data_IF_261810820833
#
_entry.id   IF_261810820833
#
_cell.length_a   1.000
_cell.length_b   1.000
_cell.length_c   1.000
_cell.angle_alpha   90.00
_cell.angle_beta   90.00
_cell.angle_gamma   90.00
#
_symmetry.space_group_name_H-M   'P 1'
#
loop_
_entity.id
_entity.type
_entity.pdbx_description
1 polymer ?
#
# COMPACT_ATOMS: atom_id res chain seq x y z
N UNK A 1 -30.14 -15.14 7.57
CA UNK A 1 -29.98 -13.91 6.35
C UNK A 1 -29.63 -12.61 6.73
N UNK A 2 -30.43 -11.93 7.23
CA UNK A 2 -30.34 -10.53 7.44
C UNK A 2 -29.27 -10.33 8.84
N UNK A 3 -28.81 -11.38 9.92
CA UNK A 3 -27.42 -11.39 10.59
C UNK A 3 -26.59 -11.81 9.78
N UNK A 4 -26.30 -12.76 8.53
CA UNK A 4 -25.26 -12.66 8.34
C UNK A 4 -25.00 -11.31 7.24
N UNK A 5 -26.18 -10.58 6.79
CA UNK A 5 -25.57 -9.54 5.84
C UNK A 5 -24.61 -8.25 6.88
N UNK A 6 -25.64 -8.47 8.14
CA UNK A 6 -24.81 -7.09 9.07
C UNK A 6 -23.23 -7.71 9.98
N UNK A 7 -23.20 -8.88 9.65
CA UNK A 7 -21.76 -9.82 9.70
C UNK A 7 -21.09 -9.43 8.86
N UNK A 8 -21.53 -9.50 7.23
CA UNK A 8 -20.33 -9.23 6.26
C UNK A 8 -20.08 -7.63 6.18
N UNK A 9 -20.98 -6.78 6.35
CA UNK A 9 -21.19 -5.44 6.64
C UNK A 9 -20.51 -4.56 7.48
N UNK A 10 -20.16 -5.46 8.62
CA UNK A 10 -19.64 -5.19 9.98
C UNK A 10 -18.24 -5.77 9.58
N UNK A 11 -17.63 -6.09 9.09
CA UNK A 11 -16.68 -7.44 8.81
C UNK A 11 -15.40 -6.38 7.76
N UNK A 12 -16.15 -6.04 6.82
CA UNK A 12 -16.07 -5.18 5.72
C UNK A 12 -15.59 -3.65 6.46
N UNK A 13 -16.32 -3.33 7.53
CA UNK A 13 -16.20 -1.69 8.04
C UNK A 13 -14.55 -2.23 8.70
N UNK A 14 -14.56 -3.04 9.37
CA UNK A 14 -13.47 -3.79 10.55
C UNK A 14 -11.95 -3.71 9.57
N UNK A 15 -12.55 -4.10 8.21
CA UNK A 15 -11.26 -3.65 6.86
C UNK A 15 -11.09 -2.66 6.79
N UNK A 16 -11.98 -1.78 6.86
CA UNK A 16 -11.90 -0.38 6.54
C UNK A 16 -11.02 0.30 7.38
N UNK A 17 -11.39 0.25 8.70
CA UNK A 17 -10.85 0.38 9.88
C UNK A 17 -8.99 -0.03 9.86
N UNK A 18 -8.71 -1.18 9.25
CA UNK A 18 -7.48 -1.73 9.52
C UNK A 18 -6.34 -1.77 8.08
N UNK A 19 -7.14 -1.46 7.25
CA UNK A 19 -6.76 -0.73 6.14
C UNK A 19 -6.34 0.58 6.07
N UNK A 20 -6.61 1.50 7.13
CA UNK A 20 -6.22 3.04 6.98
C UNK A 20 -7.24 3.53 6.25
N UNK A 21 -8.13 3.72 5.75
CA UNK A 21 -9.34 3.97 5.22
C UNK A 21 -9.62 5.60 5.35
N UNK A 22 -9.77 6.57 4.71
CA UNK A 22 -9.83 7.73 4.87
C UNK A 22 -11.34 7.98 5.81
N UNK A 23 -11.40 8.87 7.00
CA UNK A 23 -12.06 8.85 8.23
C UNK A 23 -13.44 9.25 7.42
N UNK A 24 -13.20 10.33 5.97
CA UNK A 24 -15.28 10.27 5.87
C UNK A 24 -15.57 9.04 4.67
N UNK A 25 -14.46 8.21 4.66
CA UNK A 25 -15.35 7.22 4.55
C UNK A 25 -15.49 6.06 5.20
N UNK A 26 -14.90 6.34 6.30
CA UNK A 26 -14.91 5.01 7.57
C UNK A 26 -16.79 5.87 7.63
N UNK A 27 -17.20 6.92 8.02
CA UNK A 27 -18.06 7.64 8.63
C UNK A 27 -19.03 6.97 7.71
N UNK A 28 -19.11 7.65 6.74
CA UNK A 28 -20.27 7.16 5.51
C UNK A 28 -20.63 5.64 5.89
N UNK A 29 -19.65 4.84 5.54
CA UNK A 29 -19.81 3.01 5.68
C UNK A 29 -20.63 3.01 6.88
N UNK A 30 -19.99 3.74 8.35
CA UNK A 30 -20.51 3.29 9.12
C UNK A 30 -22.19 3.98 9.35
N UNK A 31 -22.37 5.13 9.05
CA UNK A 31 -23.76 5.74 8.93
C UNK A 31 -24.51 4.72 7.96
N UNK A 32 -24.18 3.89 6.55
CA UNK A 32 -25.05 2.77 6.11
C UNK A 32 -25.02 1.53 7.02
N UNK A 33 -24.16 1.18 7.51
CA UNK A 33 -24.51 0.11 8.30
C UNK A 33 -25.42 0.25 9.06
N UNK A 34 -24.88 1.35 10.36
CA UNK A 34 -25.72 1.28 11.47
C UNK A 34 -27.55 1.86 11.30
N UNK A 35 -27.68 2.70 10.03
CA UNK A 35 -28.91 2.63 9.47
C UNK A 35 -30.18 1.52 8.82
N UNK A 36 -29.02 0.46 8.33
CA UNK A 36 -29.48 -1.00 7.89
C UNK A 36 -30.14 -1.47 9.23
N UNK A 37 -29.26 -2.06 10.18
CA UNK A 37 -29.76 -2.12 11.60
C UNK A 37 -30.59 -1.40 11.97
N UNK A 38 -30.83 -0.25 12.26
CA UNK A 38 -31.94 0.66 12.90
C UNK A 38 -33.39 0.03 12.15
N UNK A 39 -33.27 0.42 10.61
CA UNK A 39 -34.17 -0.10 9.60
C UNK A 39 -35.04 -1.33 9.76
N UNK A 40 -33.87 -2.28 10.02
CA UNK A 40 -34.59 -3.72 10.12
C UNK A 40 -35.38 -3.62 11.60
N UNK A 41 -34.87 -2.48 12.77
CA UNK A 41 -35.68 -2.62 13.86
C UNK A 41 -37.34 -1.87 13.65
N UNK A 42 -36.80 -1.06 12.58
CA UNK A 42 -38.24 -0.22 12.77
C UNK A 42 -38.96 -1.31 11.83
N UNK A 43 -38.76 -2.07 11.23
CA UNK A 43 -39.60 -2.77 9.85
C UNK A 43 -40.32 -3.70 10.72
N UNK A 44 -39.65 -4.50 12.08
CA UNK A 44 -40.35 -5.28 13.05
C UNK A 44 -42.16 -4.78 12.98
N UNK A 45 -41.75 -3.76 13.25
CA UNK A 45 -43.24 -3.00 14.11
C UNK A 45 -44.20 -2.33 12.70
N UNK A 46 -43.78 -2.10 11.14
CA UNK A 46 -44.24 -2.52 10.26
C UNK A 46 -45.80 -3.13 10.16
N UNK A 47 -47.30 -2.71 9.86
CA UNK A 47 -48.12 -3.30 9.35
C UNK A 47 -47.88 -4.70 8.37
N UNK A 48 -48.39 -5.77 8.81
CA UNK A 48 -48.01 -6.80 7.62
C UNK A 48 -48.70 -6.79 6.20
N UNK A 49 -49.61 -5.97 6.12
CA UNK A 49 -49.65 -5.72 4.68
C UNK A 49 -48.90 -4.77 3.38
N UNK A 50 -47.69 -3.67 4.27
CA UNK A 50 -46.77 -3.55 3.56
C UNK A 50 -45.28 -4.46 3.36
N UNK A 51 -45.26 -5.04 5.10
CA UNK A 51 -43.69 -5.36 5.61
C UNK A 51 -43.38 -6.25 4.44
N UNK A 52 -43.64 -7.05 3.87
CA UNK A 52 -42.77 -7.92 2.88
C UNK A 52 -42.10 -7.11 1.40
N UNK A 53 -42.53 -6.17 1.01
CA UNK A 53 -42.72 -5.27 -0.42
C UNK A 53 -41.31 -4.35 0.75
N UNK A 54 -41.87 -3.70 1.49
CA UNK A 54 -40.99 -2.99 1.82
C UNK A 54 -39.56 -3.01 2.72
N UNK A 55 -39.48 -4.78 3.06
CA UNK A 55 -38.55 -5.47 3.70
C UNK A 55 -37.45 -5.45 2.01
N UNK A 56 -38.37 -6.02 1.24
CA UNK A 56 -37.30 -6.44 0.58
C UNK A 56 -36.81 -4.82 -0.60
N UNK A 57 -37.29 -4.04 -0.63
CA UNK A 57 -36.66 -3.09 -1.32
C UNK A 57 -35.23 -2.21 0.13
N UNK A 58 -35.68 -2.11 0.66
CA UNK A 58 -34.67 -1.77 2.02
C UNK A 58 -33.67 -2.14 1.95
N UNK A 59 -33.49 -3.98 2.03
CA UNK A 59 -32.46 -4.68 1.27
C UNK A 59 -31.68 -4.60 0.72
N UNK A 60 -32.80 -4.75 -0.54
CA UNK A 60 -31.88 -4.03 -1.58
C UNK A 60 -31.09 -2.24 -1.88
N UNK A 61 -31.48 -1.78 -1.14
CA UNK A 61 -31.29 -0.67 -0.92
C UNK A 61 -29.73 -0.65 0.06
N UNK A 62 -29.68 -1.33 0.40
CA UNK A 62 -28.63 -1.49 1.68
C UNK A 62 -27.57 -2.33 0.77
N UNK A 63 -27.89 -3.36 0.66
CA UNK A 63 -26.92 -4.34 -0.47
C UNK A 63 -26.26 -3.59 -1.64
N UNK A 64 -27.11 -2.68 -2.08
CA UNK A 64 -27.13 -1.49 -3.53
C UNK A 64 -25.65 -0.43 -2.70
N UNK A 65 -26.17 -0.23 -1.82
CA UNK A 65 -24.90 1.01 -0.90
C UNK A 65 -23.48 0.16 -0.70
N UNK A 66 -23.86 -0.59 -0.27
CA UNK A 66 -22.14 -1.52 0.10
C UNK A 66 -21.88 -2.34 -0.86
N UNK A 67 -21.99 -2.76 -1.78
CA UNK A 67 -21.87 -3.78 -2.80
C UNK A 67 -20.86 -2.62 -3.85
N UNK A 68 -22.24 -1.44 -4.45
CA UNK A 68 -22.17 -0.92 -5.32
C UNK A 68 -21.30 0.56 -5.13
N UNK A 69 -22.20 1.56 -4.38
CA UNK A 69 -21.70 3.02 -4.04
C UNK A 69 -20.34 2.88 -3.34
N UNK A 70 -20.58 2.27 -2.09
CA UNK A 70 -19.22 2.93 -1.51
C UNK A 70 -18.11 2.09 -2.27
N UNK A 71 -18.13 1.62 -2.98
CA UNK A 71 -16.54 1.17 -4.04
C UNK A 71 -16.36 2.75 -4.61
N UNK A 72 -17.32 2.28 -5.02
CA UNK A 72 -17.50 4.06 -6.24
C UNK A 72 -16.98 5.54 -5.93
N UNK A 73 -17.77 5.71 -4.30
CA UNK A 73 -17.52 6.35 -3.30
C UNK A 73 -16.09 6.73 -3.33
N UNK A 74 -15.18 5.48 -2.91
CA UNK A 74 -14.03 5.34 -2.50
C UNK A 74 -12.94 5.26 -4.47
N UNK A 75 -13.32 5.19 -5.17
CA UNK A 75 -12.90 5.71 -6.29
C UNK A 75 -13.33 7.17 -6.70
N UNK A 76 -14.47 8.05 -5.96
CA UNK A 76 -14.64 9.10 -6.35
C UNK A 76 -13.59 10.45 -5.87
N UNK A 77 -13.85 9.72 -4.30
CA UNK A 77 -12.45 10.17 -3.26
C UNK A 77 -11.24 10.33 -4.00
N UNK A 78 -10.50 9.14 -4.59
CA UNK A 78 -9.15 9.12 -4.60
C UNK A 78 -9.22 10.28 -5.87
N UNK A 79 -10.49 10.06 -7.04
CA UNK A 79 -10.16 10.76 -8.17
C UNK A 79 -10.37 12.17 -7.87
N UNK A 80 -10.70 12.81 -6.77
CA UNK A 80 -11.26 14.20 -6.32
C UNK A 80 -10.02 15.16 -5.53
N UNK A 81 -9.40 13.68 -4.86
CA UNK A 81 -7.92 14.08 -4.34
C UNK A 81 -6.55 13.81 -4.68
N UNK A 82 -6.31 13.83 -5.65
CA UNK A 82 -5.11 13.42 -6.48
C UNK A 82 -5.25 14.69 -6.97
N UNK A 83 -4.02 15.62 -6.85
CA UNK A 83 -3.50 16.59 -7.09
C UNK A 83 -2.34 16.33 -7.76
N UNK A 84 -1.85 16.49 -9.26
CA UNK A 84 -0.94 16.48 -10.25
C UNK A 84 -0.49 17.47 -10.91
N UNK A 85 0.89 17.99 -10.33
CA UNK A 85 1.21 19.26 -11.14
C UNK A 85 1.84 18.43 -13.36
N UNK A 86 0.99 18.53 -13.71
CA UNK A 86 1.03 18.25 -15.14
C UNK A 86 2.09 18.93 -15.58
N UNK A 87 2.65 20.18 -15.37
CA UNK A 87 3.16 21.37 -16.19
C UNK A 87 4.20 20.59 -15.79
N UNK A 88 4.98 20.81 -14.52
CA UNK A 88 6.25 20.42 -14.34
C UNK A 88 6.61 18.81 -14.71
N UNK A 89 5.78 17.77 -14.81
CA UNK A 89 6.11 16.63 -15.76
C UNK A 89 5.99 16.63 -16.71
N UNK A 90 5.25 17.69 -17.79
CA UNK A 90 5.56 18.06 -19.19
C UNK A 90 7.27 18.44 -19.32
N UNK A 91 7.59 19.45 -18.20
CA UNK A 91 9.37 19.79 -18.24
C UNK A 91 9.91 18.75 -18.07
N UNK A 92 9.39 17.93 -17.04
CA UNK A 92 10.83 16.97 -16.92
C UNK A 92 11.28 15.95 -18.34
N UNK A 93 9.68 15.74 -18.68
CA UNK A 93 9.89 14.83 -20.10
C UNK A 93 10.66 15.64 -21.22
N UNK A 94 10.55 17.16 -21.40
CA UNK A 94 11.60 17.68 -22.25
C UNK A 94 13.20 17.85 -21.58
N UNK A 95 13.55 17.63 -20.43
CA UNK A 95 14.76 18.32 -19.88
C UNK A 95 15.25 16.90 -19.89
N UNK A 96 14.59 15.98 -18.95
CA UNK A 96 15.18 14.67 -18.73
C UNK A 96 15.60 13.51 -20.41
N UNK A 97 16.74 12.81 -20.30
CA UNK A 97 16.65 12.18 -21.16
C UNK A 97 15.53 10.53 -21.07
N UNK A 98 15.05 10.38 -21.93
CA UNK A 98 14.19 8.63 -21.80
C UNK A 98 15.39 8.00 -20.84
N UNK A 99 14.12 7.14 -19.85
CA UNK A 99 15.17 6.71 -19.19
C UNK A 99 15.42 6.77 -17.74
N UNK A 100 15.43 8.50 -17.93
CA UNK A 100 15.85 9.13 -16.49
C UNK A 100 14.83 8.84 -15.47
N UNK A 101 14.91 8.98 -13.81
CA UNK A 101 14.24 8.55 -13.04
C UNK A 101 13.25 9.98 -13.41
N UNK A 102 13.56 11.32 -12.98
CA UNK A 102 12.78 12.30 -12.82
C UNK A 102 11.22 12.61 -14.43
N UNK A 103 11.51 11.59 -15.48
CA UNK A 103 10.56 11.51 -16.24
C UNK A 103 9.58 10.96 -15.51
N UNK A 104 9.55 10.00 -14.20
CA UNK A 104 9.06 8.92 -13.43
C UNK A 104 7.43 9.83 -12.92
N UNK A 105 6.60 9.95 -13.22
CA UNK A 105 5.44 10.29 -12.34
C UNK A 105 5.18 10.51 -11.17
N UNK A 106 5.72 9.08 -10.37
CA UNK A 106 5.76 8.76 -9.19
C UNK A 106 6.61 9.88 -8.53
N UNK A 107 8.08 10.62 -9.37
CA UNK A 107 8.48 11.77 -8.72
C UNK A 107 8.03 12.82 -8.23
N UNK A 108 7.02 13.11 -9.13
CA UNK A 108 6.55 14.53 -9.05
C UNK A 108 4.89 14.52 -8.65
N UNK A 109 4.00 13.20 -7.92
CA UNK A 109 2.91 13.53 -7.42
C UNK A 109 3.59 13.47 -6.24
N UNK A 110 2.40 13.97 -5.32
CA UNK A 110 2.57 14.45 -3.82
C UNK A 110 2.59 12.94 -3.06
N UNK A 111 3.25 12.79 -2.25
CA UNK A 111 3.80 11.15 -1.73
C UNK A 111 3.10 11.47 -0.81
N UNK A 112 2.50 11.60 -0.06
CA UNK A 112 0.94 11.77 0.82
C UNK A 112 -0.22 11.09 0.55
N UNK A 113 -0.36 12.06 -1.02
CA UNK A 113 -2.02 11.85 -1.68
C UNK A 113 -1.72 10.64 -2.13
N UNK A 114 -0.20 9.44 -2.92
CA UNK A 114 -0.15 9.14 -3.76
C UNK A 114 -0.24 7.63 -2.73
N UNK A 115 0.38 7.70 -1.66
CA UNK A 115 0.03 6.69 -0.13
C UNK A 115 -1.13 6.50 0.11
N UNK A 116 -2.45 7.77 0.20
CA UNK A 116 -3.41 7.63 0.54
C UNK A 116 -4.46 6.85 -0.20
N UNK A 117 -4.24 7.37 -1.59
CA UNK A 117 -4.88 6.72 -2.61
C UNK A 117 -4.32 5.19 -2.87
N UNK A 118 -3.01 4.80 -3.40
CA UNK A 118 -2.78 3.28 -3.38
C UNK A 118 -3.41 2.60 -2.22
N UNK A 119 -3.45 2.94 -0.90
CA UNK A 119 -3.48 2.03 0.25
C UNK A 119 -5.15 2.23 0.28
N UNK A 120 -6.47 3.11 -0.40
CA UNK A 120 -7.50 2.93 -0.73
C UNK A 120 -7.90 2.10 -1.99
N UNK A 121 -7.21 2.45 -2.91
CA UNK A 121 -7.56 1.38 -4.25
C UNK A 121 -7.11 0.14 -3.75
N UNK A 122 -5.96 -0.19 -3.38
CA UNK A 122 -5.50 -1.40 -2.67
C UNK A 122 -6.78 -2.15 -1.56
N UNK A 123 -7.12 -1.51 -0.57
CA UNK A 123 -8.39 -1.92 0.03
C UNK A 123 -9.56 -2.38 -0.58
N UNK A 124 -10.11 -1.58 -2.19
CA UNK A 124 -11.17 -2.24 -2.69
C UNK A 124 -10.39 -3.63 -3.86
N UNK A 125 -9.56 -4.08 -3.69
CA UNK A 125 -9.24 -5.31 -4.00
C UNK A 125 -9.08 -6.45 -3.33
N UNK A 126 -9.48 -7.59 -3.86
CA UNK A 126 -9.28 -8.87 -3.48
C UNK A 126 -8.28 -9.43 -3.25
N UNK A 127 -7.56 -9.30 -1.63
CA UNK A 127 -5.78 -10.01 -1.64
C UNK A 127 -6.26 -11.23 -0.85
N UNK A 128 -6.94 -11.33 -0.10
CA UNK A 128 -7.29 -12.37 0.77
C UNK A 128 -8.62 -13.46 0.48
N UNK A 129 -8.14 -14.73 1.35
CA UNK A 129 -9.42 -15.59 1.05
C UNK A 129 -10.80 -14.60 1.60
N UNK A 130 -10.74 -14.14 2.69
CA UNK A 130 -11.51 -13.54 3.78
C UNK A 130 -12.12 -12.30 2.40
N UNK A 131 -11.27 -11.65 2.43
CA UNK A 131 -11.89 -10.38 1.44
C UNK A 131 -12.44 -11.00 0.09
N UNK A 132 -12.42 -11.94 -0.31
CA UNK A 132 -13.13 -13.07 -1.20
C UNK A 132 -14.57 -13.43 -0.57
N UNK A 133 -14.82 -13.97 0.22
CA UNK A 133 -15.67 -14.41 0.71
C UNK A 133 -16.60 -13.15 1.55
N UNK A 134 -16.05 -12.28 2.13
CA UNK A 134 -16.78 -10.87 1.89
C UNK A 134 -17.56 -10.16 1.06
N UNK A 135 -16.82 -9.86 0.33
CA UNK A 135 -17.52 -9.12 -1.29
C UNK A 135 -17.93 -10.03 -2.28
N UNK A 136 -17.63 -11.15 -2.39
CA UNK A 136 -18.62 -12.22 -3.07
C UNK A 136 -19.79 -12.44 -2.08
N UNK A 137 -19.76 -12.22 -1.00
CA UNK A 137 -20.95 -12.74 -0.13
C UNK A 137 -21.66 -11.30 -0.47
N UNK A 138 -21.65 -10.22 -0.06
CA UNK A 138 -22.48 -8.96 0.11
C UNK A 138 -22.95 -8.91 -1.81
N UNK A 139 -21.81 -9.34 -2.68
CA UNK A 139 -22.48 -8.99 -4.50
C UNK A 139 -23.61 -10.54 -4.38
N UNK A 140 -23.63 -11.64 -3.83
CA UNK A 140 -24.45 -12.81 -4.00
C UNK A 140 -25.83 -12.29 -3.25
N UNK A 141 -25.29 -11.74 -2.18
CA UNK A 141 -26.88 -11.71 -1.19
C UNK A 141 -27.74 -10.38 -2.26
N UNK A 142 -27.15 -9.35 -2.68
CA UNK A 142 -27.57 -8.32 -3.91
C UNK A 142 -28.30 -9.20 -5.06
N UNK A 143 -27.72 -10.29 -5.71
CA UNK A 143 -27.94 -10.78 -6.66
C UNK A 143 -29.08 -11.93 -6.60
N UNK A 144 -29.27 -12.14 -5.43
CA UNK A 144 -30.19 -13.52 -4.97
C UNK A 144 -31.52 -12.13 -4.70
N UNK A 145 -31.59 -11.09 -3.45
CA UNK A 145 -32.43 -10.45 -4.05
C UNK A 145 -33.06 -9.95 -5.20
N UNK A 146 -32.57 -9.23 -5.93
CA UNK A 146 -32.82 -9.02 -7.25
C UNK A 146 -33.11 -9.99 -8.35
N UNK A 147 -32.83 -10.99 -7.81
CA UNK A 147 -33.49 -12.37 -8.36
C UNK A 147 -34.95 -12.45 -8.07
N UNK A 148 -35.09 -12.85 -6.76
CA UNK A 148 -36.37 -13.08 -6.07
C UNK A 148 -37.26 -11.88 -6.57
N UNK A 149 -37.17 -10.54 -6.79
CA UNK A 149 -37.58 -9.57 -6.99
C UNK A 149 -38.58 -9.45 -8.61
N UNK A 150 -37.54 -10.32 -8.89
CA UNK A 150 -37.66 -11.03 -10.85
C UNK A 150 -39.08 -12.15 -10.46
N UNK A 151 -38.59 -12.80 -9.89
CA UNK A 151 -39.63 -13.77 -9.91
C UNK A 151 -41.10 -13.53 -9.34
N UNK A 152 -41.13 -12.19 -8.33
CA UNK A 152 -42.11 -11.87 -7.89
C UNK A 152 -43.05 -10.90 -9.26
N UNK A 153 -41.92 -10.44 -9.87
CA UNK A 153 -43.01 -9.59 -10.95
C UNK A 153 -43.17 -10.48 -11.85
N UNK A 154 -42.72 -11.53 -12.08
CA UNK A 154 -43.25 -12.67 -13.18
C UNK A 154 -44.40 -13.65 -12.44
N UNK A 155 -44.20 -13.64 -11.23
CA UNK A 155 -45.51 -14.35 -9.97
C UNK A 155 -46.08 -13.78 -9.30
N UNK A 156 -46.79 -12.58 -9.33
CA UNK A 156 -47.37 -12.12 -8.08
C UNK A 156 -48.00 -12.54 -6.82
N UNK A 157 -48.22 -14.00 -7.54
CA UNK A 157 -49.07 -14.52 -6.53
C UNK A 157 -48.33 -15.34 -5.55
N UNK A 158 -46.72 -15.46 -5.26
CA UNK A 158 -46.02 -16.12 -4.71
C UNK A 158 -45.95 -14.97 -3.48
N UNK A 159 -46.65 -15.95 -2.10
CA UNK A 159 -46.81 -14.98 -0.90
C UNK A 159 -45.56 -15.45 -0.18
N UNK A 160 -44.91 -14.25 -0.07
CA UNK A 160 -43.77 -13.70 0.75
C UNK A 160 -43.76 -14.21 1.80
N UNK A 161 -43.71 -14.72 2.93
CA UNK A 161 -42.96 -14.83 4.69
C UNK A 161 -42.12 -13.45 4.99
N UNK A 162 -42.52 -12.79 5.72
CA UNK A 162 -41.44 -11.70 6.33
C UNK A 162 -40.67 -12.46 6.88
N UNK A 163 -39.12 -11.98 6.82
CA UNK A 163 -38.02 -13.13 7.80
C UNK A 163 -37.67 -12.27 9.12
N UNK A 164 -38.79 -10.66 9.44
CA UNK A 164 -38.37 -10.00 10.78
C UNK A 164 -39.71 -11.18 11.72
N UNK A 165 -38.92 -11.35 13.23
CA UNK A 165 -39.88 -11.54 13.98
C UNK A 165 -40.70 -9.96 14.71
N UNK A 166 -42.45 -10.60 14.46
CA UNK A 166 -43.49 -9.52 14.82
C UNK A 166 -42.94 -9.26 16.25
N UNK A 167 -43.08 -8.01 16.10
CA UNK A 167 -43.41 -7.05 17.44
C UNK A 167 -42.30 -7.88 18.15
N UNK A 168 -41.24 -8.36 17.96
CA UNK A 168 -40.26 -8.51 19.13
C UNK A 168 -39.44 -7.04 19.90
N UNK A 169 -39.84 -7.05 20.64
CA UNK A 169 -38.86 -5.63 21.28
C UNK A 169 -37.61 -5.68 21.83
N UNK A 170 -37.22 -7.28 22.28
CA UNK A 170 -36.45 -7.83 22.09
C UNK A 170 -35.42 -7.49 20.79
N UNK A 171 -35.82 -8.07 19.73
CA UNK A 171 -34.96 -7.99 18.80
C UNK A 171 -34.19 -6.79 17.80
N UNK A 172 -35.68 -5.62 18.15
CA UNK A 172 -35.71 -4.30 17.40
C UNK A 172 -34.67 -3.64 18.87
N UNK A 173 -34.60 -4.01 19.98
CA UNK A 173 -34.00 -3.15 21.26
C UNK A 173 -32.01 -3.93 20.86
N UNK A 174 -31.95 -4.85 20.65
CA UNK A 174 -30.85 -5.56 20.29
C UNK A 174 -29.87 -4.86 18.80
N UNK A 175 -30.87 -4.44 17.84
CA UNK A 175 -30.55 -4.40 17.07
C UNK A 175 -30.14 -2.61 17.23
N UNK A 176 -30.90 -2.16 17.58
CA UNK A 176 -30.65 -0.70 18.15
C UNK A 176 -29.41 -0.47 19.50
N UNK A 177 -29.05 -1.39 20.14
CA UNK A 177 -27.83 -1.48 20.78
C UNK A 177 -26.88 -2.10 20.43
N UNK A 178 -26.68 -2.90 19.46
CA UNK A 178 -26.02 -3.41 18.20
C UNK A 178 -25.49 -1.80 17.15
N UNK A 179 -26.19 -1.11 16.76
CA UNK A 179 -25.91 0.22 15.93
C UNK A 179 -25.37 1.49 17.26
N UNK A 180 -25.74 1.30 18.17
CA UNK A 180 -25.31 2.12 19.15
C UNK A 180 -23.64 1.62 19.65
N UNK A 181 -23.30 0.05 19.63
CA UNK A 181 -22.18 -0.45 19.95
C UNK A 181 -21.41 -0.32 18.92
N UNK A 182 -21.83 0.11 17.31
CA UNK A 182 -21.10 -0.03 16.63
C UNK A 182 -20.56 0.88 16.38
N UNK A 183 -21.09 2.06 16.78
CA UNK A 183 -20.58 3.81 16.19
C UNK A 183 -19.85 4.68 17.40
N UNK A 184 -20.31 3.71 18.57
CA UNK A 184 -19.30 3.86 19.75
C UNK A 184 -17.96 2.94 19.31
N UNK A 185 -17.64 1.43 18.72
CA UNK A 185 -17.01 1.31 18.46
C UNK A 185 -15.68 1.92 17.89
N UNK A 186 -16.67 2.30 16.15
CA UNK A 186 -15.80 3.14 15.27
C UNK A 186 -14.92 4.38 15.83
N UNK A 187 -16.19 5.05 16.57
CA UNK A 187 -15.74 6.82 16.93
C UNK A 187 -14.42 6.53 17.75
N UNK A 188 -14.71 5.85 19.00
CA UNK A 188 -13.33 5.23 19.78
C UNK A 188 -12.17 4.63 19.06
N UNK A 189 -12.26 3.55 17.88
CA UNK A 189 -11.06 3.34 17.66
C UNK A 189 -10.74 4.40 16.65
N UNK A 190 -11.31 4.95 15.65
CA UNK A 190 -10.88 6.31 15.15
C UNK A 190 -10.01 7.37 15.95
N UNK A 191 -10.82 8.13 16.89
CA UNK A 191 -10.41 8.82 18.10
C UNK A 191 -9.15 7.99 19.26
N UNK A 192 -8.83 7.06 19.62
CA UNK A 192 -7.64 6.88 20.12
C UNK A 192 -6.50 6.71 19.52
N UNK A 193 -6.59 6.02 18.21
CA UNK A 193 -5.71 5.81 16.94
C UNK A 193 -5.40 7.55 16.64
N UNK A 194 -6.00 8.40 16.49
CA UNK A 194 -5.78 9.27 15.79
C UNK A 194 -4.82 10.15 17.15
N UNK A 195 -5.38 9.85 18.47
CA UNK A 195 -4.64 10.88 19.48
C UNK A 195 -3.09 10.00 19.57
N UNK A 196 -2.84 9.07 19.61
CA UNK A 196 -1.65 8.05 19.56
C UNK A 196 -1.11 8.27 18.49
N UNK A 197 -1.28 8.70 17.42
CA UNK A 197 -0.34 9.10 16.12
C UNK A 197 0.00 10.87 16.01
N UNK A 198 -1.00 11.54 16.92
CA UNK A 198 -0.61 13.25 16.72
C UNK A 198 0.70 13.53 16.93
N UNK A 199 1.07 12.82 17.82
CA UNK A 199 3.03 13.20 18.11
C UNK A 199 3.78 12.90 16.73
N UNK A 200 3.26 12.27 15.74
CA UNK A 200 3.83 11.98 14.43
C UNK A 200 3.43 11.90 13.26
N UNK A 201 3.42 13.80 12.87
CA UNK A 201 3.04 13.92 11.53
C UNK A 201 3.62 13.31 10.30
N UNK A 202 4.55 12.49 10.41
CA UNK A 202 5.69 11.93 9.42
C UNK A 202 4.37 10.14 9.15
N UNK A 203 3.57 9.79 10.45
CA UNK A 203 2.46 8.80 9.99
C UNK A 203 1.14 9.49 9.36
N UNK A 204 1.53 9.06 8.07
CA UNK A 204 0.28 9.93 6.89
C UNK A 204 -0.48 8.68 7.19
N UNK A 205 -0.78 7.50 7.14
CA UNK A 205 -1.38 6.46 7.34
C UNK A 205 -1.72 5.73 7.90
N UNK A 206 -2.80 5.28 9.25
CA UNK A 206 -2.61 4.63 10.38
C UNK A 206 -3.80 3.42 10.72
N UNK A 207 -3.10 2.54 11.57
CA UNK A 207 -4.54 2.16 11.30
C UNK A 207 -5.59 2.30 12.26
N UNK A 208 -6.64 2.29 12.56
CA UNK A 208 -7.90 2.93 13.60
C UNK A 208 -8.19 1.45 14.60
N UNK A 209 -7.83 1.19 15.53
CA UNK A 209 -7.63 0.15 16.38
C UNK A 209 -8.57 1.36 18.01
N UNK A 210 -9.32 0.22 18.65
CA UNK A 210 -10.15 1.04 20.29
C UNK A 210 -8.17 0.97 21.10
N UNK A 211 -7.51 1.42 21.00
CA UNK A 211 -6.27 1.32 21.65
C UNK A 211 -6.58 1.82 23.18
N UNK A 212 -6.55 1.11 24.15
CA UNK A 212 -6.35 2.02 25.29
C UNK A 212 -5.22 3.13 25.64
N UNK A 213 -4.89 3.96 25.27
CA UNK A 213 -4.11 4.59 25.67
C UNK A 213 -3.23 4.98 26.90
N UNK A 214 -2.36 4.61 27.52
CA UNK A 214 -2.14 4.21 28.80
C UNK A 214 -1.47 5.69 28.63
N UNK A 215 -1.68 6.73 29.75
CA UNK A 215 -1.31 8.27 29.92
C UNK A 215 0.29 8.34 29.56
N UNK A 216 0.35 8.96 28.11
CA UNK A 216 2.19 9.37 28.07
C UNK A 216 2.93 8.35 27.22
N UNK A 217 2.60 7.03 26.56
CA UNK A 217 3.60 6.19 25.74
C UNK A 217 3.28 6.43 24.34
N UNK A 218 4.51 7.27 23.70
CA UNK A 218 4.77 7.19 22.56
C UNK A 218 4.74 6.24 21.56
N UNK A 219 4.82 5.24 22.05
CA UNK A 219 5.30 3.70 21.49
C UNK A 219 4.16 2.93 20.90
N UNK A 220 2.48 3.80 20.82
CA UNK A 220 1.26 2.72 20.27
C UNK A 220 0.58 3.40 19.33
N UNK A 221 1.18 4.38 18.52
CA UNK A 221 0.41 4.64 16.78
C UNK A 221 0.76 3.53 16.13
N UNK A 222 -0.43 2.69 15.75
CA UNK A 222 -0.59 1.65 14.58
C UNK A 222 -0.28 2.21 13.36
N UNK A 223 1.28 2.95 12.98
CA UNK A 223 1.46 3.45 11.39
C UNK A 223 1.43 2.52 10.51
N UNK A 224 0.87 2.74 9.10
CA UNK A 224 1.11 1.67 8.25
C UNK A 224 1.90 2.94 7.12
N UNK A 225 1.68 3.92 7.50
CA UNK A 225 2.98 4.28 6.14
C UNK A 225 3.45 5.70 6.97
N UNK A 226 4.70 5.66 6.82
CA UNK A 226 5.93 6.64 7.28
C UNK A 226 6.07 7.86 5.83
N UNK A 227 5.43 8.69 5.97
CA UNK A 227 6.41 9.43 5.18
C UNK A 227 6.94 10.69 5.86
N UNK A 228 8.44 10.80 5.60
CA UNK A 228 9.43 12.05 6.01
C UNK A 228 10.30 12.40 4.82
N UNK A 229 10.15 13.16 4.32
CA UNK A 229 10.68 13.86 3.13
C UNK A 229 11.17 15.35 2.89
N UNK A 230 12.30 15.85 2.78
CA UNK A 230 12.99 17.17 2.74
C UNK A 230 13.31 17.08 1.25
N UNK A 231 12.77 17.72 0.23
CA UNK A 231 13.15 17.53 -0.85
C UNK A 231 13.89 18.59 -1.24
N UNK A 232 14.08 19.67 -0.63
CA UNK A 232 14.87 20.91 -0.45
C UNK A 232 15.07 21.72 0.61
N UNK A 233 16.12 21.40 1.08
CA UNK A 233 17.07 21.38 2.22
C UNK A 233 17.54 23.02 1.35
N UNK A 234 17.33 24.19 2.49
CA UNK A 234 17.50 25.26 1.62
C UNK A 234 19.35 26.26 1.70
N UNK A 235 20.44 24.89 2.60
CA UNK A 235 21.57 25.38 2.18
C UNK A 235 22.16 23.54 2.71
N UNK A 236 23.42 23.82 2.18
CA UNK A 236 24.54 22.67 2.46
C UNK A 236 24.63 22.20 3.66
N UNK A 237 24.56 23.23 4.88
CA UNK A 237 24.61 23.02 6.09
C UNK A 237 23.73 21.76 6.62
N UNK A 238 22.71 22.61 6.07
CA UNK A 238 21.11 21.73 6.35
C UNK A 238 20.85 20.34 5.60
N UNK A 239 21.25 20.06 4.44
CA UNK A 239 21.61 18.86 4.21
C UNK A 239 22.51 18.06 4.84
N UNK A 240 23.64 18.79 4.97
CA UNK A 240 24.95 17.92 5.72
C UNK A 240 24.16 17.25 7.11
N UNK A 241 23.78 17.98 7.80
CA UNK A 241 23.83 17.86 9.08
C UNK A 241 21.55 17.69 9.02
N UNK A 242 21.63 16.65 8.27
CA UNK A 242 19.83 16.74 8.56
C UNK A 242 19.29 16.15 9.91
N UNK A 243 17.67 16.41 10.17
CA UNK A 243 16.78 15.91 11.36
C UNK A 243 17.33 14.56 11.71
N UNK A 244 17.44 13.70 12.73
CA UNK A 244 17.62 12.64 13.16
C UNK A 244 16.16 11.62 13.15
N UNK A 245 15.68 10.71 12.35
CA UNK A 245 14.59 10.17 12.17
C UNK A 245 14.53 8.92 13.24
N UNK A 246 15.73 8.19 13.63
CA UNK A 246 15.49 6.82 14.46
C UNK A 246 14.93 6.32 15.05
N UNK A 247 15.20 7.39 16.37
CA UNK A 247 14.08 7.57 17.35
C UNK A 247 12.59 6.96 17.03
N UNK A 248 12.29 7.89 16.19
CA UNK A 248 10.67 7.63 15.92
C UNK A 248 10.58 6.89 14.93
N UNK A 249 11.35 6.25 14.36
CA UNK A 249 11.15 5.15 13.28
C UNK A 249 11.08 4.09 14.19
N UNK A 250 11.69 3.79 15.25
CA UNK A 250 11.60 3.06 16.17
C UNK A 250 10.72 2.97 17.18
N UNK A 251 9.77 4.25 17.08
CA UNK A 251 8.46 4.27 18.32
C UNK A 251 7.20 3.91 16.83
N UNK A 252 7.31 4.33 15.80
CA UNK A 252 6.39 3.61 14.77
C UNK A 252 6.43 2.62 14.25
N UNK A 253 8.05 2.01 14.65
CA UNK A 253 7.91 0.19 13.81
C UNK A 253 7.33 -0.59 15.53
N UNK A 254 7.45 -0.13 16.47
CA UNK A 254 6.93 -0.77 17.72
C UNK A 254 6.20 -1.82 17.98
N UNK A 255 4.52 -1.64 17.10
CA UNK A 255 3.63 -2.15 17.10
C UNK A 255 3.56 -3.26 15.61
N UNK A 256 4.51 -3.07 15.25
CA UNK A 256 4.92 -3.69 13.94
C UNK A 256 3.88 -3.86 12.34
N UNK A 257 3.12 -2.88 12.48
CA UNK A 257 2.05 -2.24 10.93
C UNK A 257 2.64 -1.39 9.86
N UNK A 258 3.89 -0.95 10.32
CA UNK A 258 4.65 -0.38 9.22
C UNK A 258 4.52 -1.36 7.74
N UNK A 259 4.27 -0.55 6.90
CA UNK A 259 3.87 -1.40 5.54
C UNK A 259 4.66 -0.38 4.47
N UNK A 260 5.03 1.23 4.50
CA UNK A 260 4.89 1.96 3.76
C UNK A 260 6.15 2.40 4.48
N UNK A 261 7.79 2.72 4.17
CA UNK A 261 8.85 3.70 4.86
C UNK A 261 9.09 4.46 3.58
N UNK A 262 9.11 5.86 3.25
CA UNK A 262 10.12 7.13 2.54
C UNK A 262 10.63 7.88 3.42
N UNK A 263 11.69 7.79 3.46
CA UNK A 263 13.06 8.65 3.86
C UNK A 263 13.73 9.67 2.80
N UNK A 264 13.48 10.45 2.55
CA UNK A 264 14.82 11.47 2.05
C UNK A 264 15.18 12.54 2.96
N UNK A 265 16.70 12.68 2.88
CA UNK A 265 17.09 13.46 3.33
C UNK A 265 17.14 14.03 4.86
N UNK A 266 17.50 13.00 5.45
CA UNK A 266 16.98 12.81 7.18
C UNK A 266 18.33 11.60 7.38
N UNK A 267 18.48 12.15 8.92
CA UNK A 267 19.61 11.39 9.31
C UNK A 267 19.25 9.80 10.05
N UNK A 268 19.59 9.01 9.52
CA UNK A 268 19.25 7.03 9.75
C UNK A 268 20.74 6.72 9.35
N UNK A 269 20.93 6.65 9.86
CA UNK A 269 22.25 5.81 9.98
C UNK A 269 22.40 4.36 9.85
N UNK A 270 21.05 3.87 10.77
CA UNK A 270 21.02 2.24 10.92
C UNK A 270 19.85 2.41 10.96
N UNK A 271 18.81 0.78 10.06
CA UNK A 271 17.93 0.84 10.79
C UNK A 271 17.35 0.08 12.11
N UNK A 272 16.60 0.54 12.92
CA UNK A 272 16.37 -0.36 14.28
C UNK A 272 15.81 -1.69 14.62
N UNK A 273 16.08 -2.45 15.41
CA UNK A 273 15.74 -3.28 15.13
C UNK A 273 14.39 -3.61 15.73
N UNK A 274 13.53 -2.41 16.00
CA UNK A 274 12.09 -3.07 16.01
C UNK A 274 11.45 -3.17 14.31
N UNK A 275 11.83 -2.44 13.57
CA UNK A 275 11.28 -2.80 12.31
C UNK A 275 11.69 -3.88 12.03
N UNK A 276 12.47 -4.90 12.80
CA UNK A 276 12.39 -6.13 12.12
C UNK A 276 11.11 -7.37 12.26
N UNK A 277 10.02 -6.24 13.38
CA UNK A 277 8.89 -6.98 13.61
C UNK A 277 7.71 -6.47 12.27
N UNK A 278 7.98 -5.76 11.50
CA UNK A 278 6.88 -5.16 10.28
C UNK A 278 7.24 -5.61 9.24
N UNK A 279 6.61 -7.54 9.80
CA UNK A 279 6.81 -8.45 8.69
C UNK A 279 5.54 -8.21 6.92
N UNK A 280 4.92 -7.06 6.83
CA UNK A 280 4.14 -6.84 5.93
C UNK A 280 4.56 -5.14 5.84
N UNK A 281 5.94 -5.29 5.77
CA UNK A 281 6.67 -4.05 5.13
C UNK A 281 6.85 -4.60 3.39
N UNK A 282 6.06 -3.68 2.77
CA UNK A 282 6.07 -3.33 1.19
C UNK A 282 6.90 -2.66 0.58
N UNK A 283 6.98 -1.69 1.35
CA UNK A 283 7.59 -0.65 0.09
C UNK A 283 8.66 0.26 1.04
N UNK A 284 9.85 0.20 0.79
CA UNK A 284 11.14 0.96 1.45
C UNK A 284 11.96 1.48 0.75
N UNK A 285 11.83 3.27 0.73
CA UNK A 285 12.74 3.91 -0.11
C UNK A 285 13.44 4.85 1.39
N UNK A 286 14.94 4.84 1.10
CA UNK A 286 16.01 5.91 1.79
C UNK A 286 17.15 6.33 0.77
N UNK A 287 16.23 7.82 1.11
CA UNK A 287 17.12 8.61 -0.07
C UNK A 287 17.94 9.52 0.23
N UNK A 288 19.50 9.89 0.74
CA UNK A 288 20.32 10.58 0.83
C UNK A 288 19.92 10.65 2.90
N UNK A 289 20.04 9.09 3.29
CA UNK A 289 19.73 8.95 4.66
C UNK A 289 20.88 8.98 5.94
N UNK A 290 22.21 8.62 5.11
CA UNK A 290 23.36 8.39 5.81
C UNK A 290 23.66 7.15 6.12
N UNK A 291 22.45 6.33 5.53
CA UNK A 291 22.50 4.90 5.97
C UNK A 291 23.80 4.30 5.51
N UNK A 292 24.94 3.36 5.82
CA UNK A 292 25.44 2.83 5.17
C UNK A 292 26.06 1.40 5.53
N UNK A 293 24.95 0.63 6.03
CA UNK A 293 24.62 -0.39 5.74
C UNK A 293 23.06 -1.09 6.17
N UNK A 294 22.84 -1.69 5.71
CA UNK A 294 21.24 -2.76 5.72
C UNK A 294 22.04 -4.01 6.43
N UNK A 295 20.76 -4.31 7.77
CA UNK A 295 21.45 -5.16 8.89
C UNK A 295 20.88 -6.14 8.11
N UNK A 296 21.30 -7.67 8.94
CA UNK A 296 21.54 -8.90 8.52
C UNK A 296 19.91 -9.13 8.02
N UNK A 297 19.02 -9.31 9.30
CA UNK A 297 17.88 -9.13 9.16
C UNK A 297 17.39 -8.75 8.12
N UNK A 298 17.21 -8.17 7.38
CA UNK A 298 16.78 -7.34 6.55
C UNK A 298 15.76 -8.40 5.46
N UNK A 299 16.82 -9.93 5.14
CA UNK A 299 16.21 -10.68 4.51
C UNK A 299 14.61 -11.12 4.73
N UNK A 300 14.50 -10.95 6.28
CA UNK A 300 13.01 -11.38 6.77
C UNK A 300 11.82 -10.65 6.43
N UNK A 301 12.02 -9.47 5.68
CA UNK A 301 11.07 -9.14 4.72
C UNK A 301 10.72 -9.19 3.39
N UNK A 302 10.62 -10.86 3.14
CA UNK A 302 10.10 -11.90 2.29
C UNK A 302 8.69 -10.68 1.45
N UNK A 303 7.96 -9.97 1.91
CA UNK A 303 6.55 -8.86 1.02
C UNK A 303 7.20 -7.97 0.45
N UNK A 304 8.65 -7.59 0.76
CA UNK A 304 9.01 -6.29 -0.02
C UNK A 304 8.70 -6.15 -1.57
N UNK A 305 7.92 -5.78 -1.77
CA UNK A 305 7.03 -5.02 -3.10
C UNK A 305 8.01 -4.05 -4.40
N UNK A 306 8.81 -3.09 -3.42
CA UNK A 306 9.63 -1.74 -3.63
C UNK A 306 10.55 -1.57 -2.83
N UNK A 307 11.86 -1.80 -3.29
CA UNK A 307 12.68 -1.20 -2.59
C UNK A 307 14.50 -0.55 -3.59
N UNK A 308 13.73 1.19 -2.85
CA UNK A 308 14.48 2.13 -3.30
C UNK A 308 15.40 2.56 -2.29
N UNK A 309 17.09 2.57 -2.66
CA UNK A 309 18.17 3.09 -1.72
C UNK A 309 18.89 4.00 -2.39
N UNK A 310 19.19 5.23 -1.99
CA UNK A 310 19.78 6.57 -2.89
C UNK A 310 20.87 6.64 -1.66
N UNK A 311 22.04 6.29 -2.09
CA UNK A 311 23.25 6.65 -0.85
C UNK A 311 23.42 8.16 -0.85
N UNK A 312 23.73 8.53 0.31
CA UNK A 312 24.92 10.04 0.55
C UNK A 312 26.27 9.77 0.28
N UNK A 313 26.77 10.66 -0.90
CA UNK A 313 28.21 10.78 -1.07
C UNK A 313 28.85 10.93 0.09
N UNK A 314 28.74 11.84 1.10
CA UNK A 314 29.78 12.04 2.54
C UNK A 314 29.53 10.90 3.50
N UNK A 315 28.75 9.68 3.74
CA UNK A 315 28.30 9.09 4.10
C UNK A 315 27.77 7.42 3.24
N UNK A 316 28.72 7.17 2.02
CA UNK A 316 28.22 6.44 1.26
C UNK A 316 27.58 4.72 2.13
N UNK A 317 26.61 3.95 1.24
CA UNK A 317 26.36 3.15 1.77
C UNK A 317 27.62 1.85 1.71
N UNK A 318 28.18 0.87 2.49
CA UNK A 318 29.43 0.10 2.20
C UNK A 318 29.06 -1.68 2.49
N UNK A 319 27.91 -1.49 2.62
CA UNK A 319 27.63 -3.22 2.82
C UNK A 319 26.62 -3.94 3.18
N UNK A 320 26.10 -4.27 1.96
CA UNK A 320 24.62 -5.13 1.54
C UNK A 320 24.61 -6.42 2.19
N UNK A 321 24.01 -7.65 3.04
CA UNK A 321 24.03 -8.78 3.31
C UNK A 321 24.04 -9.62 2.17
N UNK A 322 25.04 -10.53 2.09
CA UNK A 322 24.87 -11.45 0.43
C UNK A 322 23.56 -12.12 0.59
N UNK A 323 23.18 -12.41 1.68
CA UNK A 323 21.74 -13.32 1.65
C UNK A 323 20.39 -12.31 1.88
N UNK A 324 20.82 -10.93 1.53
CA UNK A 324 19.97 -10.49 1.05
C UNK A 324 18.28 -10.44 0.48
N UNK A 325 18.91 -11.21 -0.81
CA UNK A 325 17.71 -11.05 -1.52
C UNK A 325 17.02 -12.94 -1.48
N UNK A 326 17.84 -13.69 -1.16
CA UNK A 326 17.28 -15.28 -1.26
C UNK A 326 15.67 -15.42 -0.99
N UNK A 327 15.22 -14.86 -0.35
CA UNK A 327 13.67 -15.25 0.06
C UNK A 327 12.85 -14.02 -0.72
N UNK A 328 13.46 -13.03 -1.28
CA UNK A 328 12.28 -11.55 -1.94
C UNK A 328 12.36 -11.80 -3.01
N UNK A 329 11.47 -13.04 -3.29
CA UNK A 329 10.28 -13.24 -4.78
C UNK A 329 9.31 -12.22 -4.71
N UNK A 330 8.17 -11.41 -3.67
CA UNK A 330 7.92 -10.55 -3.66
C UNK A 330 8.45 -9.59 -4.36
N UNK A 331 9.50 -8.84 -4.52
CA UNK A 331 10.14 -7.31 -5.41
C UNK A 331 9.86 -7.59 -6.56
N UNK A 332 9.32 -6.68 -6.95
CA UNK A 332 8.94 -6.45 -8.15
C UNK A 332 10.19 -4.68 -8.60
N UNK A 333 10.14 -4.43 -7.94
CA UNK A 333 10.94 -2.74 -8.37
C UNK A 333 12.58 -2.66 -7.18
N UNK A 334 13.41 -2.60 -8.18
CA UNK A 334 14.94 -2.25 -7.17
C UNK A 334 15.35 -1.32 -7.86
N UNK A 335 15.59 -0.27 -7.06
CA UNK A 335 16.61 0.41 -7.36
C UNK A 335 17.65 1.12 -6.73
N UNK A 336 18.65 0.86 -6.55
CA UNK A 336 20.10 1.56 -6.12
C UNK A 336 20.83 2.38 -6.52
N UNK A 337 21.25 3.43 -6.04
CA UNK A 337 22.09 4.50 -7.06
C UNK A 337 23.26 5.00 -5.32
N UNK A 338 24.10 5.89 -6.48
CA UNK A 338 25.27 6.44 -5.98
C UNK A 338 26.25 5.48 -4.57
N UNK A 339 26.22 4.03 -4.86
CA UNK A 339 26.94 3.30 -3.93
C UNK A 339 28.59 3.03 -4.57
N UNK A 340 29.28 3.96 -4.10
CA UNK A 340 29.96 4.28 -4.58
C UNK A 340 31.62 3.59 -4.42
N UNK A 341 31.45 3.16 -2.77
CA UNK A 341 32.21 2.06 -2.22
C UNK A 341 32.05 0.74 -2.82
N UNK A 342 30.88 0.37 -3.50
CA UNK A 342 30.53 -1.07 -3.46
C UNK A 342 31.32 -1.42 -4.36
N UNK A 343 31.88 -2.98 -3.92
CA UNK A 343 32.49 -3.84 -4.96
C UNK A 343 31.71 -4.78 -5.35
N UNK A 344 30.83 -5.34 -4.76
CA UNK A 344 30.02 -6.37 -5.25
C UNK A 344 28.32 -5.95 -4.39
N UNK A 345 27.23 -6.54 -5.26
CA UNK A 345 26.31 -6.96 -4.80
C UNK A 345 25.81 -8.15 -4.29
N UNK A 346 25.22 -8.33 -3.70
CA UNK A 346 24.02 -9.85 -3.45
C UNK A 346 23.88 -10.37 -4.14
N UNK A 347 23.51 -11.95 -4.18
CA UNK A 347 23.04 -12.49 -5.53
C UNK A 347 21.53 -12.17 -5.92
N UNK A 348 21.39 -11.90 -6.83
CA UNK A 348 19.50 -12.10 -7.42
C UNK A 348 18.78 -13.00 -7.91
N UNK A 349 19.13 -14.05 -7.46
CA UNK A 349 18.85 -15.63 -7.31
C UNK A 349 17.27 -15.98 -6.42
N UNK A 350 16.74 -15.17 -5.83
CA UNK A 350 15.78 -15.05 -5.07
C UNK A 350 14.53 -13.71 -5.59
N UNK A 351 15.06 -13.26 -6.61
CA UNK A 351 14.49 -12.17 -7.40
C UNK A 351 13.51 -12.66 -8.61
N UNK A 352 12.84 -13.69 -8.34
CA UNK A 352 12.03 -14.35 -9.29
C UNK A 352 11.39 -13.87 -9.74
N UNK A 353 10.66 -12.51 -9.32
CA UNK A 353 9.13 -11.55 -9.87
C UNK A 353 9.73 -9.89 -10.04
N UNK A 354 11.43 -9.82 -9.82
CA UNK A 354 11.90 -8.53 -10.49
C UNK A 354 11.26 -7.86 -11.89
N UNK A 355 10.70 -6.73 -12.07
CA UNK A 355 10.48 -5.85 -13.01
C UNK A 355 11.28 -5.01 -14.27
N UNK A 356 11.58 -4.43 -12.91
CA UNK A 356 12.51 -2.73 -12.90
C UNK A 356 13.98 -3.00 -12.17
N UNK A 357 14.74 -3.30 -12.64
CA UNK A 357 16.25 -2.98 -12.10
C UNK A 357 16.92 -1.66 -12.48
N UNK A 358 17.15 -1.03 -11.44
CA UNK A 358 18.26 0.53 -11.83
C UNK A 358 19.35 0.50 -10.84
N UNK A 359 20.10 0.51 -11.57
CA UNK A 359 21.65 0.55 -10.75
C UNK A 359 22.29 2.21 -11.33
N UNK A 360 22.78 2.88 -10.20
CA UNK A 360 23.60 4.07 -11.20
C UNK A 360 23.96 4.54 -9.44
N UNK A 361 25.66 5.07 -10.49
CA UNK A 361 26.72 5.44 -9.80
C UNK A 361 27.52 4.76 -8.87
N UNK A 362 27.24 3.67 -9.47
CA UNK A 362 28.64 2.64 -8.89
C UNK A 362 29.76 2.73 -9.07
N UNK A 363 30.67 3.42 -8.38
CA UNK A 363 32.25 3.32 -8.82
C UNK A 363 32.95 2.51 -9.01
N UNK A 364 32.75 1.56 -8.36
CA UNK A 364 34.04 0.86 -7.59
C UNK A 364 33.48 -0.91 -8.32
N UNK A 365 32.23 -1.17 -8.55
CA UNK A 365 31.66 -2.21 -8.81
C UNK A 365 32.15 -3.04 -10.27
N UNK A 366 32.80 -4.04 -9.70
CA UNK A 366 34.01 -4.63 -11.45
C UNK A 366 33.11 -5.35 -11.59
N UNK A 367 31.66 -6.68 -11.04
CA UNK A 367 31.08 -7.09 -11.67
C UNK A 367 29.57 -7.55 -10.99
N UNK A 368 28.60 -7.37 -11.98
CA UNK A 368 26.84 -7.64 -11.72
C UNK A 368 26.95 -8.98 -10.93
N UNK A 369 26.37 -9.66 -10.42
CA UNK A 369 25.63 -11.36 -10.36
C UNK A 369 24.65 -11.11 -11.21
N UNK A 370 24.83 -12.90 -11.44
CA UNK A 370 24.13 -13.46 -12.86
C UNK A 370 22.87 -13.01 -12.50
N UNK A 371 22.02 -12.83 -13.94
CA UNK A 371 20.79 -12.68 -14.27
C UNK A 371 19.66 -13.93 -14.34
N UNK A 372 19.90 -14.86 -14.24
CA UNK A 372 19.25 -16.39 -14.31
C UNK A 372 17.84 -16.29 -13.98
N UNK A 373 17.69 -16.36 -12.91
CA UNK A 373 16.25 -16.19 -12.24
C UNK A 373 15.56 -14.52 -12.73
N UNK A 374 15.97 -13.80 -13.62
CA UNK A 374 15.41 -12.26 -13.64
C UNK A 374 14.39 -12.22 -15.39
N UNK A 375 13.17 -13.77 -14.98
CA UNK A 375 12.83 -14.09 -16.13
C UNK A 375 11.75 -12.61 -16.11
N UNK A 376 11.44 -12.24 -15.61
CA UNK A 376 10.14 -11.39 -15.43
C UNK A 376 10.69 -9.84 -15.81
N UNK A 377 11.89 -9.57 -15.93
CA UNK A 377 12.56 -8.33 -15.81
C UNK A 377 12.20 -7.20 -17.19
N UNK A 378 11.26 -6.40 -17.17
CA UNK A 378 10.85 -5.79 -18.31
C UNK A 378 11.87 -4.49 -18.58
N UNK A 379 12.52 -3.77 -16.98
CA UNK A 379 13.08 -2.44 -17.27
C UNK A 379 14.67 -2.80 -16.68
N UNK A 380 15.64 -2.59 -17.60
CA UNK A 380 17.35 -2.30 -17.05
C UNK A 380 17.65 -0.72 -17.08
N UNK A 381 18.03 -0.24 -16.35
CA UNK A 381 18.92 0.59 -16.04
C UNK A 381 19.92 0.85 -15.54
N UNK A 382 21.26 0.73 -16.67
CA UNK A 382 22.42 0.91 -15.97
C UNK A 382 23.40 2.24 -15.93
N UNK A 383 23.66 2.76 -14.84
CA UNK A 383 24.45 3.99 -15.08
C UNK A 383 25.29 4.87 -14.65
N UNK A 384 26.48 4.83 -14.73
CA UNK A 384 28.01 5.22 -14.64
C UNK A 384 28.42 4.40 -13.58
N UNK A 385 28.77 3.51 -14.17
CA UNK A 385 29.21 2.05 -13.39
C UNK A 385 31.01 1.90 -14.32
N UNK A 386 32.03 2.89 -14.32
CA UNK A 386 33.19 2.74 -14.87
C UNK A 386 34.43 1.54 -14.79
N UNK A 387 33.62 0.88 -13.52
CA UNK A 387 34.78 -0.34 -13.45
C UNK A 387 34.03 -1.74 -13.87
N UNK A 388 33.22 -1.36 -14.19
CA UNK A 388 32.80 -2.84 -15.30
C UNK A 388 33.33 -2.69 -16.48
N UNK A 389 33.87 -3.90 -16.94
CA UNK A 389 34.17 -4.06 -17.99
C UNK A 389 33.46 -5.22 -19.35
N UNK A 390 32.18 -5.37 -18.31
CA UNK A 390 31.24 -6.85 -19.19
C UNK A 390 29.84 -6.79 -18.37
N UNK A 391 28.97 -7.11 -18.90
CA UNK A 391 27.32 -7.15 -18.46
C UNK A 391 27.34 -8.53 -18.29
N UNK A 392 26.28 -9.01 -17.69
CA UNK A 392 26.07 -10.80 -17.29
C UNK A 392 25.16 -11.30 -18.37
N UNK A 393 24.99 -12.19 -18.55
CA UNK A 393 24.24 -12.89 -19.95
C UNK A 393 23.12 -12.53 -19.18
N UNK A 394 22.76 -12.17 -20.58
CA UNK A 394 21.13 -11.63 -20.81
C UNK A 394 20.03 -12.66 -21.21
N UNK A 395 20.93 -13.48 -21.89
CA UNK A 395 20.00 -14.76 -22.17
C UNK A 395 18.62 -14.76 -21.51
N UNK A 396 18.95 -15.11 -20.14
CA UNK A 396 17.46 -15.81 -19.42
C UNK A 396 16.31 -14.23 -19.14
N UNK A 397 17.11 -13.04 -19.85
CA UNK A 397 15.75 -11.95 -19.94
C UNK A 397 15.31 -11.67 -20.70
N UNK A 398 14.11 -12.69 -21.24
CA UNK A 398 13.52 -12.76 -22.48
C UNK A 398 12.73 -11.41 -22.66
N UNK A 399 11.71 -11.06 -21.90
CA UNK A 399 11.05 -9.91 -21.77
C UNK A 399 10.76 -8.25 -21.29
N UNK A 400 12.40 -8.42 -21.91
CA UNK A 400 13.05 -6.62 -21.91
C UNK A 400 12.07 -6.06 -22.13
N UNK A 401 11.65 -4.78 -21.92
CA UNK A 401 11.18 -3.55 -22.92
C UNK A 401 11.87 -2.28 -23.00
N UNK A 402 12.72 -2.38 -21.76
CA UNK A 402 13.52 -0.93 -21.84
C UNK A 402 14.45 -1.15 -21.12
N UNK A 403 15.51 -0.80 -22.01
CA UNK A 403 17.26 -0.87 -21.79
C UNK A 403 17.65 0.20 -21.89
N UNK A 404 18.24 0.82 -20.71
CA UNK A 404 18.95 2.23 -20.88
C UNK A 404 20.74 1.93 -20.54
N UNK A 405 21.17 2.34 -20.91
CA UNK A 405 22.62 2.42 -20.38
C UNK A 405 23.14 3.85 -20.65
N UNK A 406 23.55 4.30 -19.28
CA UNK A 406 24.23 5.94 -19.64
C UNK A 406 25.56 5.79 -19.12
N UNK A 407 26.81 5.86 -19.64
CA UNK A 407 28.18 5.47 -19.22
C UNK A 407 28.69 5.69 -20.45
N UNK A 408 30.14 6.14 -20.58
CA UNK A 408 31.51 6.10 -21.48
C UNK A 408 31.66 4.44 -21.38
N UNK A 409 31.74 3.92 -20.32
CA UNK A 409 31.78 2.03 -20.09
C UNK A 409 32.12 1.63 -21.31
N UNK A 410 33.47 1.10 -21.31
CA UNK A 410 34.08 0.23 -22.33
C UNK A 410 33.56 -1.34 -22.30
N UNK A 411 32.16 -1.48 -21.94
CA UNK A 411 31.58 -2.76 -22.05
C UNK A 411 31.06 -2.96 -23.20
N UNK A 412 31.83 -4.22 -22.93
CA UNK A 412 32.13 -5.31 -24.31
C UNK A 412 30.40 -5.77 -23.94
N UNK A 413 29.77 -5.24 -25.10
CA UNK A 413 28.09 -6.35 -24.96
C UNK A 413 29.18 -7.11 -25.96
N UNK A 414 29.53 -8.14 -25.57
CA UNK A 414 29.90 -9.45 -26.08
C UNK A 414 31.30 -9.29 -27.14
N UNK A 415 31.62 -8.43 -27.01
CA UNK A 415 33.41 -8.54 -27.59
C UNK A 415 33.02 -7.53 -28.57
N UNK A 416 32.47 -6.55 -29.10
CA UNK A 416 32.44 -6.37 -30.73
C UNK A 416 32.05 -4.58 -30.20
N UNK A 417 33.27 -3.96 -31.22
CA UNK A 417 33.08 -2.64 -31.38
C UNK A 417 32.59 -1.67 -32.44
N UNK A 418 31.03 -2.31 -32.61
CA UNK A 418 30.47 -1.76 -33.34
C UNK A 418 29.19 -1.90 -33.27
N UNK A 419 27.89 -1.48 -34.02
CA UNK A 419 26.63 -1.35 -33.76
C UNK A 419 26.58 -3.17 -33.32
N UNK A 420 25.26 -3.27 -32.18
CA UNK A 420 25.00 -3.76 -31.55
C UNK A 420 23.73 -5.08 -32.24
N UNK A 421 24.45 -6.69 -32.20
CA UNK A 421 23.11 -7.31 -33.04
C UNK A 421 23.28 -8.30 -31.89
N UNK A 422 22.10 -8.48 -31.86
CA UNK A 422 21.17 -9.66 -31.35
C UNK A 422 21.10 -11.12 -31.89
N UNK A 423 21.55 -11.35 -32.79
CA UNK A 423 21.27 -12.39 -33.63
C UNK A 423 21.76 -13.30 -33.66
N UNK A 424 22.98 -13.43 -32.70
CA UNK A 424 24.31 -14.39 -32.65
C UNK A 424 24.17 -15.51 -31.33
#
# INVERSE_FOLDING_TARGET
MKFGDLALETFLLYQMLESGSPAVLIAIFTVVVASNALICAVMMFVPYKWAPRAETFVDILFDFLIAIACPMLTLVYCLSTFTFDREKFAINLQVFPAGWFEQSASVVADPVQTAVIYKSLKSLRIMSALDFFSRMGVNGTLCFRLRNVVDLIHNPTKQQSSVYPKRSRVGAAALGIFSAVLIVFVEESMRTSSLACEPHPECVVNVRRWVSAENGSLTQCPCLTMIDRDVAPKTYAEWENPTNVTEKLTHLAATGDLQTIQVTNRYLAELPEELRRCNDLKHLSLEYTHTQALPAWIKEFTKLEYLHVESKFTSPMTVLPDDMFDDMSSLTFMHFAAFMTMTKLPSFQGLTNLRSLTLACFLSIVELPEFNNLQQLERLVLASMPAMDSLPDLSPVADLKSFAVSDRGAWCCNGFIGECNLED
#
